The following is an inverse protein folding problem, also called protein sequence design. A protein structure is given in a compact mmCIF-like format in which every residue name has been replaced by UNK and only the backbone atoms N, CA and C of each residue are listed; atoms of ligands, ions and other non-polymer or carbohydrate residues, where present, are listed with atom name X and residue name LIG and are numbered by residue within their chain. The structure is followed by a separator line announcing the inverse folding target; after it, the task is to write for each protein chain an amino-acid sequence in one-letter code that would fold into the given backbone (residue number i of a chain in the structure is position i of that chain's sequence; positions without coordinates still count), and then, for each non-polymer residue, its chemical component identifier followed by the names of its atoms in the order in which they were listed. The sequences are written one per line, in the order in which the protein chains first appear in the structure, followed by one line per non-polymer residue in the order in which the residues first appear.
data_IF_385538336601
#
_entry.id   IF_385538336601
#
_cell.length_a   1.000
_cell.length_b   1.000
_cell.length_c   1.000
_cell.angle_alpha   90.00
_cell.angle_beta   90.00
_cell.angle_gamma   90.00
#
_symmetry.space_group_name_H-M   'P 1'
#
loop_
_entity.id
_entity.type
_entity.pdbx_description
1 polymer ?
#
# COMPACT_ATOMS: atom_id res chain seq x y z
N UNK A 1 -7.45 -25.59 -3.54
CA UNK A 1 -7.16 -24.41 -1.80
C UNK A 1 -7.99 -24.34 -0.66
N UNK A 2 -7.51 -24.98 0.29
CA UNK A 2 -8.38 -24.21 1.86
C UNK A 2 -8.06 -22.98 2.14
N UNK A 3 -8.98 -21.98 1.63
CA UNK A 3 -9.37 -20.96 2.30
C UNK A 3 -9.38 -21.23 3.87
N UNK A 4 -9.08 -20.31 4.86
CA UNK A 4 -8.87 -20.30 6.08
C UNK A 4 -10.71 -19.21 6.09
N UNK A 5 -11.19 -19.92 6.71
CA UNK A 5 -12.73 -19.50 7.01
C UNK A 5 -12.18 -18.31 7.84
N UNK A 6 -12.93 -17.58 7.71
CA UNK A 6 -13.26 -15.57 8.58
C UNK A 6 -13.61 -16.23 9.81
N UNK A 7 -13.15 -15.75 11.11
CA UNK A 7 -12.94 -16.22 12.24
C UNK A 7 -14.82 -15.23 12.05
N UNK A 8 -15.54 -15.80 13.36
CA UNK A 8 -16.74 -14.68 13.99
C UNK A 8 -15.61 -14.13 15.01
N UNK A 9 -16.40 -12.58 15.72
CA UNK A 9 -16.60 -12.05 16.25
C UNK A 9 -15.93 -12.85 17.49
N UNK A 10 -16.55 -13.35 18.39
CA UNK A 10 -16.15 -14.27 19.36
C UNK A 10 -14.81 -15.38 19.33
N UNK A 11 -14.72 -15.58 17.82
CA UNK A 11 -13.40 -16.45 18.01
C UNK A 11 -12.25 -15.60 17.99
N UNK A 12 -12.94 -14.63 17.52
CA UNK A 12 -11.12 -13.15 17.05
C UNK A 12 -11.04 -12.82 18.58
N UNK A 13 -12.11 -12.16 19.27
CA UNK A 13 -12.00 -11.73 21.04
C UNK A 13 -11.15 -13.02 21.34
N UNK A 14 -12.04 -14.22 21.47
CA UNK A 14 -11.11 -15.18 22.19
C UNK A 14 -9.58 -15.35 21.63
N UNK A 15 -9.10 -15.12 20.33
CA UNK A 15 -7.74 -15.73 19.96
C UNK A 15 -6.88 -14.04 20.26
N UNK A 16 -7.39 -13.37 20.18
CA UNK A 16 -6.85 -11.78 20.69
C UNK A 16 -6.18 -11.96 22.53
N UNK A 17 -7.25 -12.69 23.09
CA UNK A 17 -7.07 -12.79 24.46
C UNK A 17 -6.33 -13.67 25.22
N UNK A 18 -6.45 -14.92 24.23
CA UNK A 18 -5.32 -16.06 24.05
C UNK A 18 -3.62 -15.75 24.05
N UNK A 19 -3.30 -14.84 23.09
CA UNK A 19 -2.45 -14.00 22.44
C UNK A 19 -1.65 -13.68 23.52
N UNK A 20 -2.65 -13.08 24.15
CA UNK A 20 -2.03 -11.75 24.94
C UNK A 20 -2.13 -12.28 25.90
N UNK A 21 -2.31 -12.88 26.99
CA UNK A 21 -3.22 -13.59 28.21
C UNK A 21 -1.46 -13.64 29.27
N UNK A 22 -0.50 -13.92 28.51
CA UNK A 22 0.85 -14.19 29.51
C UNK A 22 1.83 -13.18 28.52
N UNK A 23 1.44 -12.52 27.97
CA UNK A 23 2.59 -11.10 27.45
C UNK A 23 1.98 -10.05 29.08
N UNK A 24 3.47 -9.05 29.25
CA UNK A 24 3.57 -8.27 30.28
C UNK A 24 2.58 -7.21 29.18
N UNK A 25 2.30 -7.17 28.10
CA UNK A 25 1.97 -5.75 26.96
C UNK A 25 0.41 -6.60 27.03
N UNK A 26 -0.45 -7.20 27.62
CA UNK A 26 -1.66 -7.40 27.42
C UNK A 26 -2.69 -6.52 27.29
N UNK A 27 -3.44 -6.90 26.17
CA UNK A 27 -4.49 -5.91 25.62
C UNK A 27 -6.11 -5.42 26.68
N UNK A 28 -5.80 -4.49 27.09
CA UNK A 28 -7.18 -4.02 27.36
C UNK A 28 -8.24 -4.44 26.58
N UNK A 29 -9.76 -5.05 27.17
CA UNK A 29 -10.71 -5.71 26.77
C UNK A 29 -11.46 -4.31 25.90
N UNK A 30 -11.56 -3.42 26.07
CA UNK A 30 -11.84 -2.05 25.64
C UNK A 30 -11.42 -2.20 24.19
N UNK A 31 -10.19 -2.57 23.83
CA UNK A 31 -9.27 -2.11 22.83
C UNK A 31 -9.49 -3.30 22.11
N UNK A 32 -9.59 -4.59 22.50
CA UNK A 32 -9.89 -6.10 21.93
C UNK A 32 -11.27 -6.10 21.03
N UNK A 33 -12.13 -5.53 21.96
CA UNK A 33 -13.74 -5.18 20.97
C UNK A 33 -13.37 -4.44 20.23
N UNK A 34 -13.17 -3.60 20.33
CA UNK A 34 -13.05 -2.23 19.27
C UNK A 34 -12.24 -2.48 18.12
N UNK A 35 -10.95 -3.46 17.84
CA UNK A 35 -10.15 -4.34 16.81
C UNK A 35 -11.30 -5.25 16.11
N UNK A 36 -11.94 -6.24 16.93
CA UNK A 36 -12.76 -6.78 16.63
C UNK A 36 -14.23 -6.18 16.03
N UNK A 37 -14.66 -4.94 16.20
CA UNK A 37 -15.57 -4.37 15.86
C UNK A 37 -14.73 -3.32 14.15
N UNK A 38 -14.16 -3.24 14.40
CA UNK A 38 -13.10 -2.37 13.30
C UNK A 38 -13.20 -3.38 12.34
N UNK A 39 -12.75 -4.69 12.62
CA UNK A 39 -12.09 -5.57 11.41
C UNK A 39 -13.32 -6.23 10.71
N UNK A 40 -14.38 -6.04 11.64
CA UNK A 40 -16.08 -7.44 11.26
C UNK A 40 -16.02 -6.13 10.17
N UNK A 41 -16.37 -5.23 9.76
CA UNK A 41 -17.08 -4.17 9.19
C UNK A 41 -16.09 -4.56 7.22
N UNK A 42 -17.25 -4.12 6.40
CA UNK A 42 -19.09 -4.58 6.54
C UNK A 42 -19.66 -5.96 6.96
N UNK A 43 -18.51 -6.90 6.32
CA UNK A 43 -18.96 -8.12 6.75
C UNK A 43 -19.39 -9.18 7.60
N UNK A 44 -19.37 -8.50 9.14
CA UNK A 44 -19.73 -9.27 10.34
C UNK A 44 -18.58 -10.60 10.19
N UNK A 45 -17.28 -10.59 9.54
CA UNK A 45 -16.56 -11.91 9.53
C UNK A 45 -15.13 -10.81 9.91
N UNK A 46 -14.11 -11.68 10.63
CA UNK A 46 -13.01 -11.72 10.25
C UNK A 46 -12.06 -12.18 9.53
N UNK A 47 -11.04 -11.71 8.35
CA UNK A 47 -10.26 -12.08 7.92
C UNK A 47 -8.88 -12.12 9.22
N UNK A 48 -8.51 -13.82 9.33
CA UNK A 48 -7.46 -14.22 10.16
C UNK A 48 -6.05 -13.18 10.07
N UNK A 49 -6.24 -12.91 8.46
CA UNK A 49 -5.02 -12.60 8.45
C UNK A 49 -5.06 -11.08 8.54
N UNK A 50 -5.71 -10.31 8.53
CA UNK A 50 -6.16 -9.10 8.85
C UNK A 50 -5.86 -8.58 10.11
N UNK A 51 -6.44 -9.61 10.30
CA UNK A 51 -6.32 -9.75 12.21
C UNK A 51 -4.59 -10.24 13.24
N UNK A 52 -3.66 -10.90 12.10
CA UNK A 52 -2.70 -10.97 12.71
C UNK A 52 -1.94 -9.70 12.09
N UNK A 53 -2.20 -8.92 11.29
CA UNK A 53 -1.14 -7.59 10.64
C UNK A 53 -1.44 -7.18 11.65
N UNK A 54 -2.77 -6.21 12.14
CA UNK A 54 -3.27 -5.23 13.03
C UNK A 54 -2.67 -5.58 14.20
N UNK A 55 -2.97 -7.26 14.73
CA UNK A 55 -2.27 -7.68 15.92
C UNK A 55 -0.37 -7.42 15.99
N UNK A 56 -0.17 -7.85 15.02
CA UNK A 56 1.71 -7.59 15.11
C UNK A 56 1.74 -6.05 14.95
N UNK A 57 1.28 -5.39 14.14
CA UNK A 57 1.29 -3.90 14.39
C UNK A 57 1.05 -3.31 15.70
N UNK A 58 0.57 -3.64 16.28
CA UNK A 58 0.00 -2.98 17.99
C UNK A 58 1.00 -3.79 18.61
N UNK A 59 1.85 -4.48 18.14
CA UNK A 59 2.58 -5.50 19.63
C UNK A 59 4.11 -4.50 19.14
N UNK A 60 4.41 -4.48 18.11
CA UNK A 60 5.42 -3.80 17.31
C UNK A 60 5.42 -2.16 18.26
N UNK A 61 4.81 -1.29 18.13
CA UNK A 61 4.03 -0.03 18.33
C UNK A 61 3.58 0.18 19.96
N UNK A 62 3.62 -1.00 20.82
CA UNK A 62 3.00 -0.86 21.64
C UNK A 62 1.58 -0.41 22.55
N UNK A 63 1.05 -0.79 21.14
CA UNK A 63 -0.33 -0.02 21.33
C UNK A 63 -1.03 -0.73 22.44
N UNK A 64 -1.50 -1.30 23.49
CA UNK A 64 -1.88 -2.57 24.39
C UNK A 64 -3.39 -1.26 25.12
N UNK A 65 -3.73 -0.09 24.45
CA UNK A 65 -5.14 0.64 25.21
C UNK A 65 -6.13 1.02 24.50
N UNK A 66 -7.13 0.94 24.11
CA UNK A 66 -7.89 1.73 23.50
C UNK A 66 -7.92 3.19 23.17
N UNK A 67 -7.28 4.15 24.08
CA UNK A 67 -7.16 5.54 24.16
C UNK A 67 -5.76 5.51 23.04
N UNK A 68 -4.66 4.93 23.17
CA UNK A 68 -3.78 4.79 22.07
C UNK A 68 -4.04 4.73 20.62
N UNK A 69 -5.16 2.97 20.65
CA UNK A 69 -5.67 2.96 19.29
C UNK A 69 -6.18 3.89 18.83
N UNK A 70 -7.15 4.40 19.69
CA UNK A 70 -8.60 5.78 18.79
C UNK A 70 -7.01 7.00 18.51
N UNK A 71 -5.92 7.18 18.86
CA UNK A 71 -4.77 8.36 18.35
C UNK A 71 -4.28 7.99 17.15
N UNK A 72 -4.27 6.67 16.25
CA UNK A 72 -4.18 6.49 15.11
C UNK A 72 -5.05 7.07 14.01
N UNK A 73 -6.11 7.78 14.79
CA UNK A 73 -7.14 8.86 13.95
C UNK A 73 -8.62 7.91 13.69
N UNK A 74 -9.10 8.47 12.42
CA UNK A 74 -10.77 7.95 12.32
C UNK A 74 -10.95 6.34 11.76
N UNK A 75 -9.53 5.70 11.26
CA UNK A 75 -10.10 4.39 11.02
C UNK A 75 -8.82 3.74 11.24
N UNK A 76 -8.26 3.07 12.71
CA UNK A 76 -7.12 3.00 13.28
C UNK A 76 -6.49 1.39 12.35
N UNK A 77 -7.86 0.68 11.97
CA UNK A 77 -7.24 -0.65 11.78
C UNK A 77 -7.08 -0.05 10.14
N UNK A 78 -7.06 0.13 9.34
CA UNK A 78 -6.58 0.54 7.88
C UNK A 78 -5.66 1.47 8.11
N UNK A 79 -5.46 2.22 9.33
CA UNK A 79 -3.72 2.81 9.37
C UNK A 79 -2.97 1.66 9.55
N UNK A 80 -3.03 0.85 10.22
CA UNK A 80 -2.11 -0.16 10.71
C UNK A 80 -2.05 -0.95 10.10
N UNK A 81 -2.87 -1.33 8.72
CA UNK A 81 -3.20 -2.67 7.71
C UNK A 81 -1.91 -1.87 6.46
N UNK A 82 -2.34 -0.35 6.02
CA UNK A 82 -1.38 0.40 5.66
C UNK A 82 0.41 0.50 5.53
N UNK A 83 0.12 0.77 7.07
CA UNK A 83 1.98 0.27 7.43
C UNK A 83 2.67 -0.87 7.49
N UNK A 84 1.90 -1.63 7.41
CA UNK A 84 2.27 -3.08 6.99
C UNK A 84 3.03 -3.04 5.50
N UNK A 85 2.58 -2.44 4.58
CA UNK A 85 3.40 -2.54 3.44
C UNK A 85 4.08 -0.89 3.30
N UNK A 86 3.59 0.31 4.43
CA UNK A 86 4.86 1.33 4.39
C UNK A 86 6.09 0.36 4.62
N UNK A 87 6.19 -0.48 6.06
CA UNK A 87 7.40 -1.09 6.17
C UNK A 87 7.92 -2.07 5.17
N UNK A 88 7.11 -2.92 4.23
CA UNK A 88 7.86 -3.81 3.35
C UNK A 88 8.59 -2.35 2.07
N UNK A 89 8.28 -1.44 2.04
CA UNK A 89 8.47 -0.68 0.99
C UNK A 89 10.15 0.17 1.47
N UNK A 90 9.89 0.51 2.45
CA UNK A 90 11.26 0.37 3.80
C UNK A 90 11.94 -0.13 3.53
N UNK A 91 11.58 -1.40 4.04
CA UNK A 91 12.37 -2.71 3.90
C UNK A 91 13.69 -2.50 2.62
N UNK A 92 12.98 -2.15 1.44
CA UNK A 92 13.12 -2.11 0.26
C UNK A 92 14.43 -0.78 0.08
N UNK A 93 15.06 -0.67 1.10
CA UNK A 93 16.19 0.47 0.83
C UNK A 93 16.46 1.74 -0.26
N UNK A 94 16.12 2.54 0.06
CA UNK A 94 16.61 4.07 -0.69
C UNK A 94 15.80 4.19 -2.31
N UNK A 95 16.04 4.18 -3.05
CA UNK A 95 15.61 4.72 -4.08
C UNK A 95 14.40 4.42 -5.36
N UNK A 96 14.09 2.83 -4.94
CA UNK A 96 13.20 1.86 -5.64
C UNK A 96 11.99 2.40 -5.17
N UNK A 97 11.66 3.25 -4.25
CA UNK A 97 10.72 3.45 -3.33
C UNK A 97 8.85 3.48 -4.89
N UNK A 98 9.30 3.78 -5.64
CA UNK A 98 8.11 4.23 -6.85
C UNK A 98 8.47 2.77 -7.70
N UNK A 99 9.57 2.21 -7.59
CA UNK A 99 9.51 0.70 -8.12
C UNK A 99 8.79 0.08 -7.44
N UNK A 100 9.28 -0.55 -6.75
CA UNK A 100 8.28 -1.39 -5.42
C UNK A 100 6.93 -1.10 -5.50
N UNK A 101 6.68 -0.16 -5.80
CA UNK A 101 4.83 0.50 -5.28
C UNK A 101 4.55 -0.05 -7.28
N UNK A 102 5.12 0.25 -8.23
CA UNK A 102 5.09 0.08 -9.46
C UNK A 102 4.78 -1.68 -9.79
N UNK A 103 5.96 -2.52 -9.38
CA UNK A 103 6.08 -4.21 -8.84
C UNK A 103 4.62 -4.58 -8.45
N UNK A 104 4.33 -4.15 -7.34
CA UNK A 104 3.10 -4.38 -6.35
C UNK A 104 1.94 -4.26 -7.03
N UNK A 105 1.94 -3.11 -7.69
CA UNK A 105 0.84 -2.32 -7.81
C UNK A 105 0.64 -3.24 -9.52
N UNK A 106 1.41 -3.67 -10.55
CA UNK A 106 1.25 -4.95 -11.43
C UNK A 106 0.96 -6.30 -11.16
N UNK A 107 1.16 -6.48 -9.68
CA UNK A 107 0.92 -7.83 -9.21
C UNK A 107 -0.66 -7.68 -8.81
N UNK A 108 -1.50 -6.55 -9.25
CA UNK A 108 -2.92 -6.69 -9.06
C UNK A 108 -3.56 -6.35 -10.19
N UNK A 109 -4.81 -6.46 -10.47
CA UNK A 109 -5.49 -5.62 -11.30
C UNK A 109 -6.83 -5.51 -10.65
N UNK A 110 -7.54 -4.79 -11.72
CA UNK A 110 -9.11 -4.27 -11.80
C UNK A 110 -10.20 -5.02 -10.96
N UNK A 111 -9.70 -6.46 -11.27
CA UNK A 111 -11.19 -7.24 -10.98
C UNK A 111 -10.86 -7.52 -9.33
N UNK A 112 -9.86 -7.12 -8.32
CA UNK A 112 -9.25 -7.67 -7.47
C UNK A 112 -8.60 -9.30 -7.33
N UNK A 113 -8.18 -9.56 -8.92
CA UNK A 113 -7.22 -10.77 -8.64
C UNK A 113 -5.59 -10.09 -8.31
N UNK A 114 -5.17 -11.46 -8.32
CA UNK A 114 -3.95 -11.64 -7.63
C UNK A 114 -2.96 -12.02 -9.16
N UNK A 115 -2.77 -11.32 -10.40
CA UNK A 115 -2.60 -12.00 -11.83
C UNK A 115 -0.67 -13.05 -11.30
N UNK A 116 -0.46 -13.93 -12.03
CA UNK A 116 0.79 -14.41 -12.48
C UNK A 116 1.32 -13.87 -13.38
N UNK A 117 2.61 -13.65 -12.95
CA UNK A 117 3.76 -12.78 -13.73
C UNK A 117 4.93 -13.18 -13.87
N UNK A 118 5.32 -13.26 -15.10
CA UNK A 118 6.74 -13.61 -15.17
C UNK A 118 7.80 -12.60 -15.32
N UNK A 119 9.15 -13.08 -14.57
CA UNK A 119 10.16 -11.90 -14.51
C UNK A 119 10.30 -10.55 -15.94
N UNK A 120 10.46 -11.73 -17.07
CA UNK A 120 10.40 -10.76 -18.47
C UNK A 120 9.09 -10.03 -18.84
N UNK A 121 7.61 -10.80 -18.25
CA UNK A 121 6.83 -9.86 -18.38
C UNK A 121 6.29 -8.56 -17.19
N UNK A 122 6.89 -8.58 -15.90
CA UNK A 122 7.36 -7.42 -15.54
C UNK A 122 8.24 -5.72 -15.44
N UNK A 123 9.45 -6.89 -16.17
CA UNK A 123 10.10 -5.94 -16.92
C UNK A 123 10.13 -5.44 -18.20
N UNK A 124 9.13 -5.84 -18.67
CA UNK A 124 8.78 -5.36 -19.87
C UNK A 124 7.80 -4.18 -19.90
N UNK A 125 6.44 -4.45 -19.32
CA UNK A 125 5.48 -4.11 -18.52
C UNK A 125 6.03 -2.37 -17.88
N UNK A 126 6.90 -2.39 -16.93
CA UNK A 126 7.34 -1.39 -15.91
C UNK A 126 8.45 -0.78 -16.46
N UNK A 127 9.40 -1.52 -17.80
CA UNK A 127 10.45 -0.60 -18.45
C UNK A 127 11.49 -0.66 -17.35
N UNK A 128 11.96 -1.41 -16.15
CA UNK A 128 12.50 -1.34 -14.96
C UNK A 128 13.96 -2.45 -15.46
N UNK A 129 15.05 -1.67 -15.30
CA UNK A 129 16.43 -2.39 -15.62
C UNK A 129 16.15 -4.24 -14.39
N UNK A 130 16.66 -5.09 -15.27
CA UNK A 130 16.62 -6.77 -14.47
C UNK A 130 17.34 -6.40 -13.23
N UNK A 131 18.06 -5.79 -13.12
CA UNK A 131 18.90 -6.19 -11.58
C UNK A 131 18.08 -5.52 -10.74
N UNK A 132 17.62 -4.48 -11.29
CA UNK A 132 16.44 -3.32 -10.27
C UNK A 132 15.10 -4.33 -10.18
N UNK A 133 14.74 -5.23 -10.90
CA UNK A 133 13.37 -5.62 -11.20
C UNK A 133 13.77 -6.83 -9.71
N UNK A 134 15.04 -7.59 -9.91
CA UNK A 134 15.81 -9.09 -9.34
C UNK A 134 15.63 -8.52 -7.82
N UNK A 135 16.66 -7.27 -7.38
CA UNK A 135 16.62 -6.86 -6.45
C UNK A 135 15.01 -6.39 -5.35
N UNK A 136 14.13 -5.92 -5.89
CA UNK A 136 12.72 -6.09 -5.85
C UNK A 136 12.17 -7.50 -5.53
N UNK A 137 12.17 -7.89 -6.35
CA UNK A 137 11.24 -9.15 -6.30
C UNK A 137 12.01 -10.17 -5.06
N UNK A 138 13.41 -10.54 -4.93
CA UNK A 138 13.59 -10.91 -3.76
C UNK A 138 13.27 -10.19 -2.56
N UNK A 139 13.41 -9.23 -2.57
CA UNK A 139 12.80 -8.35 -0.98
C UNK A 139 11.35 -8.91 -0.61
N UNK A 140 10.42 -8.60 -2.03
CA UNK A 140 8.89 -8.94 -1.21
C UNK A 140 8.83 -10.03 -1.78
N UNK A 141 9.73 -11.42 -2.05
CA UNK A 141 9.35 -12.83 -1.35
C UNK A 141 9.99 -13.32 -0.08
N UNK A 142 11.19 -12.54 0.78
CA UNK A 142 11.71 -12.46 1.75
C UNK A 142 10.73 -11.93 2.25
N UNK A 143 10.04 -10.97 2.59
CA UNK A 143 8.92 -10.34 3.12
C UNK A 143 7.13 -11.13 2.92
N UNK A 144 7.71 -12.08 2.35
CA UNK A 144 6.49 -13.23 2.12
C UNK A 144 5.14 -12.44 0.77
N UNK A 145 5.44 -11.25 0.86
CA UNK A 145 4.43 -10.85 0.27
C UNK A 145 3.95 -11.40 -1.40
N UNK A 146 4.94 -11.86 -1.69
CA UNK A 146 4.72 -12.32 -3.26
C UNK A 146 5.46 -13.88 -2.89
N UNK A 147 4.73 -14.37 -3.72
CA UNK A 147 5.28 -15.82 -4.24
C UNK A 147 6.17 -16.06 -5.85
N UNK A 148 7.46 -16.48 -5.10
CA UNK A 148 7.95 -17.12 -6.37
C UNK A 148 7.74 -18.43 -6.58
N UNK A 149 6.92 -18.74 -7.52
CA UNK A 149 6.83 -20.03 -8.15
C UNK A 149 7.54 -20.20 -9.58
N UNK A 150 8.61 -21.51 -9.10
CA UNK A 150 9.16 -21.57 -10.04
C UNK A 150 8.91 -22.57 -11.64
N UNK A 151 9.36 -22.53 -12.47
CA UNK A 151 8.99 -22.67 -13.74
C UNK A 151 9.79 -22.41 -14.93
N UNK A 152 9.51 -23.39 -15.98
CA UNK A 152 10.04 -23.32 -17.59
C UNK A 152 9.47 -22.33 -18.49
N UNK A 153 10.20 -21.23 -19.30
CA UNK A 153 11.28 -21.15 -19.14
C UNK A 153 11.66 -20.10 -18.05
N UNK A 154 11.13 -19.39 -17.42
CA UNK A 154 10.88 -18.24 -16.39
C UNK A 154 9.83 -18.17 -15.42
N UNK A 155 10.71 -18.46 -14.29
CA UNK A 155 10.03 -18.07 -13.08
C UNK A 155 8.91 -17.02 -13.13
N UNK A 156 7.93 -17.26 -12.12
CA UNK A 156 6.13 -16.63 -12.06
C UNK A 156 6.31 -16.37 -10.47
N UNK A 157 5.90 -14.91 -10.38
CA UNK A 157 5.52 -14.09 -9.17
C UNK A 157 3.97 -14.16 -9.34
N UNK A 158 3.50 -14.12 -8.05
CA UNK A 158 2.16 -13.50 -7.63
C UNK A 158 1.83 -13.29 -6.31
N UNK A 159 1.69 -12.15 -5.66
CA UNK A 159 0.93 -11.63 -4.76
C UNK A 159 0.47 -13.17 -3.58
N UNK A 160 1.11 -13.08 -2.54
CA UNK A 160 0.45 -14.17 -1.82
C UNK A 160 -0.73 -14.79 -1.28
N UNK A 161 -1.68 -12.89 -0.80
CA UNK A 161 -2.84 -13.18 -0.81
C UNK A 161 -4.06 -12.30 -0.92
N UNK A 162 -4.95 -12.34 -1.37
CA UNK A 162 -6.14 -12.09 -1.66
C UNK A 162 -6.49 -10.79 -1.29
N UNK A 163 -6.03 -10.16 0.30
CA UNK A 163 -6.82 -8.89 0.78
C UNK A 163 -5.19 -7.85 0.38
N UNK A 164 -4.31 -8.49 -0.06
CA UNK A 164 -3.18 -7.54 -0.50
C UNK A 164 -3.32 -6.63 -2.09
N UNK A 165 -4.63 -6.90 -2.08
CA UNK A 165 -4.54 -6.35 -3.46
C UNK A 165 -5.57 -5.28 -3.57
N UNK A 166 -6.44 -5.31 -2.73
CA UNK A 166 -7.26 -4.61 -2.30
C UNK A 166 -6.24 -3.62 -1.56
N UNK A 167 -5.58 -3.58 -0.29
CA UNK A 167 -4.65 -3.05 0.26
C UNK A 167 -3.35 -2.29 -0.70
N UNK A 168 -2.89 -2.95 -1.47
CA UNK A 168 -2.04 -2.13 -2.56
C UNK A 168 -2.51 -0.87 -3.28
N UNK A 169 -3.95 -1.19 -4.01
CA UNK A 169 -4.63 -0.36 -4.96
C UNK A 169 -4.85 0.54 -4.01
N UNK A 170 -5.42 0.68 -2.52
CA UNK A 170 -6.09 1.64 -1.78
C UNK A 170 -4.38 2.75 -1.64
N UNK A 171 -3.28 2.34 -1.07
CA UNK A 171 -2.07 2.97 -0.83
C UNK A 171 -1.62 3.43 -2.50
N UNK A 172 -1.73 2.88 -3.40
CA UNK A 172 -1.47 3.30 -4.53
C UNK A 172 -2.10 4.45 -4.84
N UNK A 173 -3.11 4.53 -5.00
CA UNK A 173 -4.01 5.40 -4.89
C UNK A 173 -4.15 6.81 -4.00
N UNK A 174 -3.98 6.90 -2.58
CA UNK A 174 -3.29 7.31 -2.17
C UNK A 174 -2.12 8.12 -2.09
N UNK A 175 -1.11 7.30 -2.81
CA UNK A 175 0.30 8.29 -3.29
C UNK A 175 0.08 8.51 -4.20
N UNK A 176 -1.05 8.43 -5.39
CA UNK A 176 -1.02 8.78 -6.36
C UNK A 176 -1.70 10.36 -6.80
N UNK A 177 -2.79 10.33 -6.18
CA UNK A 177 -3.35 11.59 -5.36
C UNK A 177 -2.11 12.43 -4.78
N UNK A 178 -1.63 11.95 -4.40
CA UNK A 178 -0.48 12.63 -3.13
C UNK A 178 0.79 13.68 -3.98
N UNK A 179 0.86 12.63 -5.00
CA UNK A 179 2.13 12.86 -6.33
C UNK A 179 1.63 14.11 -6.89
N UNK A 180 0.40 13.74 -7.77
CA UNK A 180 -0.46 14.54 -8.99
C UNK A 180 -0.82 16.41 -7.41
N UNK A 181 -0.76 16.39 -6.33
CA UNK A 181 -0.81 17.59 -5.84
C UNK A 181 0.61 17.98 -5.58
N UNK A 182 1.06 17.05 -5.01
CA UNK A 182 2.93 17.79 -5.28
C UNK A 182 3.73 18.81 -6.57
N UNK A 183 2.98 17.77 -7.84
CA UNK A 183 3.39 17.90 -9.34
C UNK A 183 2.79 19.83 -9.58
N UNK A 184 1.31 19.39 -9.50
CA UNK A 184 0.38 20.60 -9.71
C UNK A 184 0.94 22.00 -8.55
N UNK A 185 1.36 22.22 -7.26
CA UNK A 185 2.00 22.95 -6.33
C UNK A 185 3.08 23.45 -6.98
N UNK A 186 4.20 22.19 -7.42
CA UNK A 186 5.52 23.00 -8.21
C UNK A 186 5.34 23.70 -9.52
N UNK A 187 4.17 23.00 -10.09
CA UNK A 187 3.98 23.97 -11.47
C UNK A 187 3.65 25.27 -11.32
N UNK A 188 2.46 25.57 -10.42
CA UNK A 188 2.16 26.70 -9.95
C UNK A 188 2.96 27.62 -9.05
N UNK A 189 3.79 27.07 -8.72
CA UNK A 189 5.28 27.58 -7.94
C UNK A 189 5.87 28.24 -9.24
N UNK A 190 6.22 27.36 -10.09
CA UNK A 190 7.09 27.56 -11.19
C UNK A 190 6.62 28.82 -12.11
N UNK A 191 5.17 28.86 -12.18
CA UNK A 191 4.14 30.17 -13.28
C UNK A 191 4.45 31.01 -12.38
N UNK A 192 4.42 31.04 -11.05
CA UNK A 192 4.93 32.26 -10.15
C UNK A 192 5.78 32.96 -10.41
N UNK A 193 6.63 31.94 -10.19
CA UNK A 193 8.57 32.06 -10.06
C UNK A 193 8.71 33.02 -11.50
N UNK A 194 7.61 32.41 -12.59
CA UNK A 194 8.03 33.27 -13.77
C UNK A 194 7.95 34.73 -13.80
N UNK A 195 9.02 35.82 -14.14
CA UNK A 195 8.88 36.93 -14.57
C UNK A 195 7.38 37.20 -14.99
N UNK A 196 6.45 38.28 -14.29
CA UNK A 196 5.29 38.35 -15.10
C UNK A 196 5.28 38.85 -16.15
N UNK A 197 6.35 40.29 -16.81
CA UNK A 197 6.90 40.91 -18.04
C UNK A 197 7.45 39.49 -18.69
N UNK A 198 7.39 38.04 -18.67
CA UNK A 198 7.87 37.27 -19.38
C UNK A 198 7.20 36.58 -19.98
N UNK A 199 5.37 36.39 -19.45
CA UNK A 199 4.44 36.08 -19.59
C UNK A 199 3.50 37.26 -20.67
N UNK A 200 3.74 38.36 -19.96
CA UNK A 200 3.23 39.29 -20.80
C UNK A 200 3.75 39.53 -22.63
N UNK A 201 4.55 39.36 -22.49
CA UNK A 201 5.37 39.18 -23.62
C UNK A 201 4.92 38.69 -24.28
N UNK A 202 4.87 36.70 -23.77
CA UNK A 202 4.74 35.37 -24.34
C UNK A 202 3.18 35.66 -25.28
N UNK A 203 2.04 36.64 -24.48
CA UNK A 203 1.05 36.80 -24.63
C UNK A 203 0.91 38.02 -25.72
N UNK A 204 1.63 38.55 -25.37
CA UNK A 204 1.64 39.62 -26.87
C UNK A 204 2.13 38.75 -28.28
N UNK A 205 3.22 38.24 -28.03
CA UNK A 205 3.46 37.78 -28.84
C UNK A 205 3.05 36.91 -29.56
N UNK A 206 2.37 35.93 -29.01
CA UNK A 206 1.44 35.09 -29.57
C UNK A 206 -0.18 36.05 -30.54
N UNK A 207 -0.69 36.93 -29.52
CA UNK A 207 -1.50 37.42 -30.06
C UNK A 207 -0.81 38.35 -31.65
N UNK A 208 0.24 38.56 -31.47
CA UNK A 208 0.79 39.15 -32.85
C UNK A 208 0.85 38.60 -34.16
N UNK A 209 1.59 37.25 -33.46
CA UNK A 209 1.76 35.84 -34.65
C UNK A 209 0.09 35.92 -35.38
N UNK A 210 -1.06 35.70 -34.74
CA UNK A 210 -2.30 35.84 -35.05
C UNK A 210 -2.99 37.25 -36.32
N UNK A 211 -2.27 38.33 -35.66
CA UNK A 211 -2.55 39.41 -36.48
C UNK A 211 -1.41 39.75 -37.81
N UNK A 212 -0.84 38.92 -38.23
CA UNK A 212 0.10 38.49 -39.38
C UNK A 212 -0.26 37.38 -40.05
N UNK A 213 -1.11 35.94 -39.72
CA UNK A 213 -1.99 35.51 -40.31
C UNK A 213 -3.13 35.58 -41.21
N UNK A 214 -3.68 37.22 -41.18
CA UNK A 214 -4.30 37.68 -41.73
C UNK A 214 -4.07 38.90 -42.31
#
# INVERSE_FOLDING_TARGET
MYGLENFSLEQAENFIQRQTANSPNQFDQDLVQRIVQDLSQPWNGISPLELQLVGCQLQVREITTLSQYQQLGKNPQQFLLNQYIDGIIEDCYGQNERTVISVLYALTDEMNSRPIKTHSALQAELEINSEKLDRVLEILVENGVVFLLPDIPDDRYQLTHDYLVTLIRHQSGERRVTELELDRNRAQRHLLAENPKSLINRAISSMLRWAKIN
#
